data_IF_095006623894
#
_entry.id   IF_095006623894
#
_cell.length_a   1.000
_cell.length_b   1.000
_cell.length_c   1.000
_cell.angle_alpha   90.00
_cell.angle_beta   90.00
_cell.angle_gamma   90.00
#
_symmetry.space_group_name_H-M   'P 1'
#
loop_
_entity.id
_entity.type
_entity.pdbx_description
1 polymer ?
#
# COMPACT_ATOMS: atom_id res chain seq x y z
N UNK A 1 -12.56 3.86 0.23
CA UNK A 1 -11.78 4.79 -0.06
C UNK A 1 -12.32 5.27 -1.77
N UNK A 2 -12.49 6.74 -2.02
CA UNK A 2 -13.55 7.08 -2.78
C UNK A 2 -11.82 7.58 -4.07
N UNK A 3 -11.85 7.46 -5.10
CA UNK A 3 -10.47 7.87 -5.98
C UNK A 3 -10.95 8.62 -6.82
N UNK A 4 -10.49 9.91 -6.78
CA UNK A 4 -10.85 10.85 -8.11
C UNK A 4 -9.90 10.44 -9.29
N UNK A 5 -10.44 9.46 -10.21
CA UNK A 5 -9.92 9.06 -11.65
C UNK A 5 -10.16 10.48 -12.17
N UNK A 6 -10.77 11.59 -12.54
CA UNK A 6 -10.85 12.95 -13.14
C UNK A 6 -9.63 13.58 -13.20
N UNK A 7 -8.95 13.41 -11.88
CA UNK A 7 -7.51 13.77 -11.71
C UNK A 7 -6.49 13.54 -12.83
N UNK A 8 -6.65 11.84 -12.57
CA UNK A 8 -5.62 11.20 -12.86
C UNK A 8 -5.87 11.14 -14.65
N UNK A 9 -6.51 11.37 -15.11
CA UNK A 9 -7.15 11.38 -16.69
C UNK A 9 -6.62 12.73 -17.20
N UNK A 10 -6.58 13.60 -16.19
CA UNK A 10 -6.18 15.02 -16.81
C UNK A 10 -4.32 14.86 -16.60
N UNK A 11 -3.71 14.27 -16.13
CA UNK A 11 -2.52 14.19 -15.96
C UNK A 11 -1.74 13.37 -17.37
N UNK A 12 -0.76 13.73 -17.84
CA UNK A 12 -0.08 13.27 -18.83
C UNK A 12 0.95 11.78 -17.96
N UNK A 13 0.20 10.78 -18.65
CA UNK A 13 0.04 9.10 -17.99
C UNK A 13 1.17 8.09 -18.57
N UNK A 14 1.92 6.81 -18.06
CA UNK A 14 2.52 6.57 -18.78
C UNK A 14 1.83 5.48 -19.98
N UNK A 15 2.79 4.57 -20.62
CA UNK A 15 1.63 3.67 -21.82
C UNK A 15 1.23 2.26 -20.58
N UNK A 16 2.06 2.32 -19.35
CA UNK A 16 1.28 1.01 -18.43
C UNK A 16 0.31 1.27 -18.00
N UNK A 17 -0.14 2.90 -17.78
CA UNK A 17 -1.01 2.95 -16.39
C UNK A 17 -2.54 2.17 -16.96
N UNK A 18 -2.77 1.68 -15.91
CA UNK A 18 -3.69 0.34 -15.79
C UNK A 18 -5.12 1.12 -15.71
N UNK A 19 -5.97 0.55 -16.59
CA UNK A 19 -7.50 1.13 -16.11
C UNK A 19 -8.20 1.36 -15.28
N UNK A 20 -8.98 2.26 -14.87
CA UNK A 20 -9.73 2.37 -13.70
C UNK A 20 -10.20 1.24 -13.30
N UNK A 21 -10.95 0.10 -13.75
CA UNK A 21 -11.46 -1.24 -13.61
C UNK A 21 -10.55 -1.91 -12.57
N UNK A 22 -9.17 -1.84 -13.02
CA UNK A 22 -7.96 -2.53 -12.43
C UNK A 22 -7.94 -2.05 -11.12
N UNK A 23 -8.20 -0.85 -10.50
CA UNK A 23 -7.86 -0.41 -9.49
C UNK A 23 -8.86 -0.51 -8.43
N UNK A 24 -10.62 -0.58 -9.13
CA UNK A 24 -11.30 -0.95 -8.32
C UNK A 24 -11.63 -2.40 -7.82
N UNK A 25 -10.93 -3.00 -8.60
CA UNK A 25 -10.81 -4.83 -8.16
C UNK A 25 -9.69 -4.94 -7.13
N UNK A 26 -8.27 -4.09 -7.08
CA UNK A 26 -7.07 -4.80 -6.50
C UNK A 26 -7.39 -4.17 -5.15
N UNK A 27 -7.95 -3.00 -4.89
CA UNK A 27 -7.74 -2.27 -3.57
C UNK A 27 -8.99 -3.02 -2.65
N UNK A 28 -9.74 -3.69 -2.83
CA UNK A 28 -10.64 -4.28 -2.17
C UNK A 28 -10.48 -5.73 -2.07
N UNK A 29 -9.66 -5.82 -2.81
CA UNK A 29 -8.52 -7.55 -2.32
C UNK A 29 -7.52 -7.54 -1.69
N UNK A 30 -6.47 -6.62 -1.71
CA UNK A 30 -5.50 -6.08 -1.34
C UNK A 30 -6.05 -5.60 0.27
N UNK A 31 -6.82 -4.67 0.47
CA UNK A 31 -7.64 -4.82 2.16
C UNK A 31 -7.56 -5.94 2.36
N UNK A 32 -8.53 -6.79 1.31
CA UNK A 32 -8.97 -8.19 2.44
C UNK A 32 -8.14 -8.75 3.00
N UNK A 33 -6.62 -9.50 1.86
CA UNK A 33 -5.81 -10.09 2.24
C UNK A 33 -4.80 -9.12 3.77
N UNK A 34 -5.04 -8.44 3.51
CA UNK A 34 -4.60 -7.43 4.61
C UNK A 34 -5.24 -7.50 6.18
N UNK A 35 -5.87 -7.50 6.09
CA UNK A 35 -6.89 -7.58 7.29
C UNK A 35 -6.67 -9.06 7.53
N UNK A 36 -6.94 -10.04 6.87
CA UNK A 36 -7.18 -11.34 7.00
C UNK A 36 -5.30 -11.56 7.69
N UNK A 37 -4.83 -11.61 6.91
CA UNK A 37 -2.79 -11.32 7.48
C UNK A 37 -2.80 -11.15 8.98
N UNK A 38 -3.37 -9.42 9.11
CA UNK A 38 -3.79 -9.16 10.59
C UNK A 38 -3.94 -10.10 11.41
N UNK A 39 -5.03 -10.47 10.77
CA UNK A 39 -5.84 -11.54 11.91
C UNK A 39 -5.13 -12.38 12.62
N UNK A 40 -4.70 -13.49 10.96
CA UNK A 40 -3.66 -14.39 11.66
C UNK A 40 -2.56 -14.08 12.27
N UNK A 41 -1.32 -12.98 11.89
CA UNK A 41 -1.13 -12.51 13.00
C UNK A 41 -0.99 -12.44 14.21
N UNK A 42 -1.99 -12.07 14.77
CA UNK A 42 -2.57 -11.63 16.42
C UNK A 42 -3.27 -12.80 17.00
N UNK A 43 -3.29 -13.67 16.49
CA UNK A 43 -3.99 -15.11 16.79
C UNK A 43 -3.18 -16.03 16.70
N UNK A 44 -1.73 -15.81 16.04
CA UNK A 44 -0.87 -16.80 16.30
C UNK A 44 -0.26 -16.55 17.52
N UNK A 45 0.27 -17.93 18.55
CA UNK A 45 1.12 -17.92 19.27
C UNK A 45 2.52 -18.15 19.26
N UNK A 46 3.21 -16.98 20.28
CA UNK A 46 4.47 -16.98 20.01
C UNK A 46 4.95 -16.21 21.12
N UNK A 47 6.37 -16.57 21.52
CA UNK A 47 7.00 -15.93 22.51
C UNK A 47 7.82 -14.86 22.42
N UNK A 48 7.39 -13.89 20.95
CA UNK A 48 7.88 -12.73 20.35
C UNK A 48 6.84 -12.13 20.85
N UNK A 49 6.69 -10.75 21.11
CA UNK A 49 5.93 -9.71 21.60
C UNK A 49 5.31 -9.43 20.08
N UNK A 50 3.76 -8.76 19.70
CA UNK A 50 3.17 -8.69 18.60
C UNK A 50 3.21 -7.50 18.33
N UNK A 51 3.54 -6.26 19.68
CA UNK A 51 3.40 -5.47 19.76
C UNK A 51 4.19 -4.75 18.63
N UNK A 52 5.26 -4.36 18.08
CA UNK A 52 5.91 -3.94 17.20
C UNK A 52 5.36 -3.89 16.03
N UNK A 53 4.82 -5.41 15.53
CA UNK A 53 4.18 -5.83 14.14
C UNK A 53 2.68 -4.92 13.77
N UNK A 54 1.91 -5.15 15.23
CA UNK A 54 0.57 -3.84 15.15
C UNK A 54 1.34 -2.30 14.98
N UNK A 55 2.22 -2.03 15.55
CA UNK A 55 2.13 -0.25 14.99
C UNK A 55 2.89 -0.62 13.83
N UNK A 56 3.67 -1.53 13.10
CA UNK A 56 3.64 -1.16 11.60
C UNK A 56 2.60 -1.46 10.91
N UNK A 57 1.77 -2.08 11.42
CA UNK A 57 0.40 -2.36 10.57
C UNK A 57 -0.48 -0.97 10.74
N UNK A 58 -0.38 -0.47 11.71
CA UNK A 58 -0.87 0.90 11.89
C UNK A 58 -0.33 1.87 11.11
N UNK A 59 0.84 2.18 11.10
CA UNK A 59 1.46 3.04 10.32
C UNK A 59 1.20 2.89 8.72
N UNK A 60 1.23 1.59 8.43
CA UNK A 60 1.35 1.41 6.70
C UNK A 60 -0.29 1.82 6.08
N UNK A 61 -1.30 1.86 7.43
CA UNK A 61 -2.60 1.89 7.17
C UNK A 61 -2.76 3.56 7.63
N UNK A 62 -2.40 4.20 7.91
CA UNK A 62 -2.34 5.81 8.03
C UNK A 62 -2.08 6.14 6.99
N UNK A 63 -0.50 5.81 6.65
CA UNK A 63 0.46 5.90 5.31
C UNK A 63 -1.07 5.45 3.84
N UNK A 64 -1.57 4.44 3.97
CA UNK A 64 -2.08 4.26 3.04
C UNK A 64 -3.29 5.36 2.64
N UNK A 65 -3.85 5.20 3.82
CA UNK A 65 -5.01 6.07 3.63
C UNK A 65 -4.84 7.65 3.47
N UNK A 66 -3.90 8.14 3.78
CA UNK A 66 -3.01 9.89 3.46
C UNK A 66 -2.67 9.91 2.22
N UNK A 67 -2.44 8.43 0.92
CA UNK A 67 -2.20 9.15 0.20
C UNK A 67 -2.99 9.16 -1.07
N UNK A 68 -4.16 8.79 -0.96
CA UNK A 68 -5.57 8.88 -1.45
C UNK A 68 -5.78 10.79 -1.34
N UNK A 69 -6.08 11.35 -0.63
CA UNK A 69 -5.89 12.79 -0.90
C UNK A 69 -5.07 13.97 -1.30
N UNK A 70 -3.99 13.24 -0.51
CA UNK A 70 -2.69 13.78 -0.47
C UNK A 70 -2.45 13.99 -2.34
N UNK A 71 -2.80 12.85 -2.99
CA UNK A 71 -2.27 12.58 -4.35
C UNK A 71 -3.38 13.61 -5.28
N UNK A 72 -5.14 13.25 -4.88
CA UNK A 72 -6.21 13.22 -5.80
C UNK A 72 -6.62 14.45 -5.24
N UNK A 73 -7.05 15.06 -4.12
CA UNK A 73 -7.55 16.53 -2.96
C UNK A 73 -6.24 17.80 -3.43
N UNK A 74 -5.28 17.40 -2.98
CA UNK A 74 -4.08 18.34 -3.12
C UNK A 74 -3.55 18.33 -3.82
N UNK A 75 -3.82 17.49 -4.58
CA UNK A 75 -3.15 17.65 -5.92
C UNK A 75 -1.37 17.37 -5.91
N UNK A 76 -0.95 16.82 -4.91
CA UNK A 76 0.27 16.87 -4.47
C UNK A 76 1.37 16.00 -4.95
N UNK A 77 1.81 15.36 -6.26
CA UNK A 77 1.79 14.13 -6.85
C UNK A 77 3.58 13.96 -5.88
N UNK A 78 3.98 15.19 -5.75
CA UNK A 78 5.66 14.76 -5.69
C UNK A 78 5.70 14.45 -4.06
N UNK A 79 4.57 15.02 -3.43
CA UNK A 79 4.42 14.50 -1.75
C UNK A 79 3.69 13.44 -1.79
N UNK A 80 2.43 12.93 -2.70
CA UNK A 80 2.51 11.55 -2.82
C UNK A 80 3.50 10.48 -3.33
N UNK A 81 4.39 10.46 -4.00
CA UNK A 81 5.45 9.77 -4.24
C UNK A 81 6.26 9.30 -2.80
N UNK A 82 6.52 10.28 -2.40
CA UNK A 82 7.15 10.40 -0.68
C UNK A 82 6.68 9.44 0.13
N UNK A 83 5.18 9.69 0.10
CA UNK A 83 4.17 9.17 1.39
C UNK A 83 4.10 7.58 0.43
N UNK A 84 3.88 7.27 -0.76
CA UNK A 84 3.87 6.05 -1.20
C UNK A 84 5.59 5.30 -0.40
N UNK A 85 6.40 5.46 -0.93
CA UNK A 85 7.40 5.02 -0.94
C UNK A 85 7.90 4.56 0.61
N UNK A 86 7.60 5.55 1.56
CA UNK A 86 7.63 5.29 2.97
C UNK A 86 6.42 4.07 3.59
N UNK A 87 5.15 4.07 2.26
CA UNK A 87 4.49 2.88 2.94
C UNK A 87 4.80 1.77 2.28
N UNK A 88 6.10 1.44 1.16
CA UNK A 88 6.38 0.08 0.87
C UNK A 88 7.69 0.00 1.71
N UNK A 89 8.28 0.67 1.59
CA UNK A 89 9.66 0.34 2.79
C UNK A 89 8.48 -0.35 4.50
N UNK A 90 8.00 0.85 4.73
CA UNK A 90 7.13 -0.11 5.99
C UNK A 90 6.06 -1.62 6.10
N UNK A 91 5.58 -1.48 5.10
CA UNK A 91 5.34 -2.90 4.38
C UNK A 91 6.46 -3.97 4.44
N UNK A 92 7.20 -3.94 4.09
CA UNK A 92 8.43 -4.65 3.56
C UNK A 92 9.07 -5.29 5.05
N UNK A 93 8.84 -4.07 6.31
CA UNK A 93 9.23 -4.01 7.11
C UNK A 93 8.28 -5.32 7.80
N UNK A 94 6.76 -4.64 7.58
CA UNK A 94 5.82 -5.61 8.23
C UNK A 94 6.11 -7.05 7.68
N UNK A 95 6.04 -7.00 6.61
CA UNK A 95 6.39 -8.39 6.21
C UNK A 95 6.96 -9.51 6.53
N UNK A 96 8.45 -8.81 7.18
CA UNK A 96 9.35 -9.39 7.61
C UNK A 96 8.77 -9.83 9.37
N UNK A 97 8.35 -8.78 9.97
CA UNK A 97 8.05 -8.95 11.45
C UNK A 97 6.91 -9.72 11.30
N UNK A 98 6.16 -10.10 10.58
CA UNK A 98 4.92 -10.90 10.47
C UNK A 98 5.14 -12.12 9.87
N UNK A 99 6.06 -12.71 9.66
CA UNK A 99 6.73 -13.63 9.30
C UNK A 99 7.92 -14.28 10.20
N UNK A 100 7.98 -13.48 10.96
CA UNK A 100 8.65 -13.95 12.23
C UNK A 100 7.80 -14.97 13.54
N UNK A 101 7.23 -14.56 13.43
CA UNK A 101 5.58 -14.53 14.28
C UNK A 101 4.80 -15.84 13.40
N UNK A 102 4.35 -15.56 12.51
CA UNK A 102 3.74 -16.43 11.51
C UNK A 102 4.18 -16.40 10.14
N UNK A 103 4.74 -17.52 9.40
CA UNK A 103 4.98 -17.36 7.76
C UNK A 103 3.78 -16.92 6.87
N UNK A 104 2.53 -17.42 7.51
CA UNK A 104 1.49 -17.14 6.10
C UNK A 104 1.16 -15.23 6.37
N UNK A 105 0.58 -14.90 8.00
CA UNK A 105 0.46 -14.09 7.60
C UNK A 105 1.57 -12.51 6.91
N UNK A 106 2.97 -13.03 6.78
CA UNK A 106 3.92 -12.53 5.87
C UNK A 106 3.49 -12.66 4.31
N UNK A 107 3.97 -13.54 3.93
CA UNK A 107 3.25 -14.50 2.66
C UNK A 107 1.88 -13.53 2.26
N UNK A 108 1.03 -13.49 3.02
CA UNK A 108 -0.40 -13.13 2.48
C UNK A 108 -0.32 -11.53 1.98
N UNK A 109 0.73 -10.58 2.52
CA UNK A 109 1.01 -9.23 2.14
C UNK A 109 1.92 -9.09 0.57
N UNK A 110 2.93 -10.35 0.33
CA UNK A 110 3.15 -10.14 -0.98
C UNK A 110 2.89 -9.46 -2.10
N UNK A 111 1.45 -9.84 -2.32
CA UNK A 111 0.91 -9.56 -3.66
C UNK A 111 0.43 -7.89 -3.23
N UNK A 112 0.46 -7.43 -2.23
CA UNK A 112 -0.07 -5.91 -1.63
C UNK A 112 1.64 -5.23 -2.04
N UNK A 113 2.56 -5.64 -1.77
CA UNK A 113 4.20 -4.92 -1.38
C UNK A 113 4.09 -5.06 -2.92
N UNK A 114 4.00 -5.87 -3.95
CA UNK A 114 4.10 -5.84 -5.42
C UNK A 114 3.53 -5.11 -6.02
N UNK A 115 2.20 -4.98 -5.69
CA UNK A 115 1.24 -3.71 -5.95
C UNK A 115 2.04 -2.58 -5.79
N UNK A 116 2.51 -2.18 -4.45
CA UNK A 116 3.00 -0.98 -3.55
C UNK A 116 4.58 -0.24 -4.99
N UNK A 117 4.94 -1.35 -5.18
CA UNK A 117 6.12 -1.23 -5.85
C UNK A 117 5.66 -0.75 -7.25
N UNK A 118 4.47 -1.72 -7.45
CA UNK A 118 4.89 -1.01 -9.14
C UNK A 118 3.38 0.38 -8.64
N UNK A 119 3.10 0.90 -7.76
CA UNK A 119 2.12 1.97 -7.53
C UNK A 119 3.46 2.78 -7.56
N UNK A 120 4.57 2.65 -6.68
CA UNK A 120 5.56 3.80 -6.84
C UNK A 120 6.57 4.37 -8.16
N UNK A 121 6.30 2.85 -8.90
CA UNK A 121 7.25 3.44 -10.63
C UNK A 121 6.29 4.53 -11.34
N UNK A 122 4.72 3.82 -11.19
CA UNK A 122 3.94 4.62 -11.36
C UNK A 122 3.46 5.90 -11.06
N UNK A 123 3.49 6.46 -9.65
CA UNK A 123 3.60 7.67 -9.33
C UNK A 123 4.75 8.21 -9.88
N UNK A 124 6.15 7.98 -9.97
CA UNK A 124 7.26 8.51 -10.17
C UNK A 124 7.19 9.03 -11.56
N UNK A 125 6.43 8.21 -12.41
CA UNK A 125 6.50 8.48 -13.72
C UNK A 125 5.59 9.62 -14.08
N UNK A 126 4.54 9.52 -13.21
CA UNK A 126 3.41 10.66 -13.18
C UNK A 126 3.73 12.25 -12.78
N UNK A 127 4.95 11.87 -11.74
CA UNK A 127 5.99 13.09 -11.78
C UNK A 127 6.98 13.47 -12.67
N UNK A 128 7.41 12.56 -13.03
CA UNK A 128 8.21 12.86 -14.62
C UNK A 128 7.64 13.41 -15.45
N UNK A 129 6.94 13.17 -15.99
CA UNK A 129 5.65 12.96 -16.81
C UNK A 129 5.46 14.85 -16.76
N UNK A 130 4.75 14.88 -15.56
CA UNK A 130 4.07 16.51 -15.09
C UNK A 130 5.04 17.11 -14.38
#
# INVERSE_FOLDING_TARGET
>A
MKINYNFLQELNQPNFQPPEWVFNIVWPLLYTLMFVSFYIFLNTKNNQSHIFGVWLFLIQLVLNFAWTPIFFAFKRIKLALFVTILLTITVFYMIIIFSKISPIAGLINIPYLIWLTFADILNFYLCKLN
#
